data_IF_416010675810
#
_entry.id   IF_416010675810
#
_cell.length_a   1.000
_cell.length_b   1.000
_cell.length_c   1.000
_cell.angle_alpha   90.00
_cell.angle_beta   90.00
_cell.angle_gamma   90.00
#
_symmetry.space_group_name_H-M   'P 1'
#
loop_
_entity.id
_entity.type
_entity.pdbx_description
1 polymer ?
#
# COMPACT_ATOMS: atom_id res chain seq x y z
N UNK A 1 -14.67 1.07 36.74
CA UNK A 1 -14.35 2.36 35.69
C UNK A 1 -12.94 1.47 35.12
N UNK A 2 -13.31 0.76 33.92
CA UNK A 2 -12.23 0.14 33.14
C UNK A 2 -11.45 0.99 32.31
N UNK A 3 -10.00 0.64 31.92
CA UNK A 3 -8.55 1.59 31.17
C UNK A 3 -9.89 1.66 29.73
N UNK A 4 -10.57 0.59 29.42
CA UNK A 4 -11.43 1.23 27.90
C UNK A 4 -12.05 2.36 28.27
N UNK A 5 -12.87 2.70 29.31
CA UNK A 5 -13.25 3.84 29.41
C UNK A 5 -12.10 4.97 29.69
N UNK A 6 -11.39 5.00 30.21
CA UNK A 6 -9.90 6.10 30.27
C UNK A 6 -9.64 6.43 28.78
N UNK A 7 -9.53 5.03 28.12
CA UNK A 7 -8.36 5.47 26.46
C UNK A 7 -10.08 6.04 25.85
N UNK A 8 -11.12 5.58 26.09
CA UNK A 8 -12.24 6.19 24.89
C UNK A 8 -12.48 7.85 25.56
N UNK A 9 -12.02 8.29 26.66
CA UNK A 9 -12.06 9.67 27.34
C UNK A 9 -10.99 10.20 26.66
N UNK A 10 -9.72 9.59 26.56
CA UNK A 10 -8.42 10.44 26.03
C UNK A 10 -8.91 10.39 24.87
N UNK A 11 -8.98 9.27 23.91
CA UNK A 11 -9.56 9.83 22.16
C UNK A 11 -10.93 10.78 22.47
N UNK A 12 -11.62 11.02 22.57
CA UNK A 12 -12.37 11.68 22.94
C UNK A 12 -12.09 13.47 23.39
N UNK A 13 -11.48 13.71 24.34
CA UNK A 13 -10.83 14.60 25.11
C UNK A 13 -9.53 15.40 24.00
N UNK A 14 -8.92 14.35 23.72
CA UNK A 14 -7.46 14.99 22.60
C UNK A 14 -7.83 15.25 21.38
N UNK A 15 -9.19 15.11 21.00
CA UNK A 15 -9.55 15.21 19.28
C UNK A 15 -10.04 16.52 19.47
N UNK A 16 -9.92 17.24 20.12
CA UNK A 16 -10.83 18.96 19.76
C UNK A 16 -9.85 19.78 20.33
N UNK A 17 -8.59 19.36 21.03
CA UNK A 17 -7.28 19.94 21.52
C UNK A 17 -6.47 19.65 20.57
N UNK A 18 -6.16 18.78 20.01
CA UNK A 18 -4.96 18.24 19.25
C UNK A 18 -5.39 18.46 17.48
N UNK A 19 -6.34 18.59 17.27
CA UNK A 19 -6.65 19.64 16.05
C UNK A 19 -6.18 21.00 15.97
N UNK A 20 -5.77 21.99 16.80
CA UNK A 20 -5.48 23.33 16.85
C UNK A 20 -3.97 22.64 17.17
N UNK A 21 -3.26 22.05 17.70
CA UNK A 21 -1.86 21.92 17.95
C UNK A 21 -1.22 20.70 17.71
N UNK A 22 -1.35 19.69 16.63
CA UNK A 22 -0.23 18.75 16.45
C UNK A 22 -0.15 19.52 15.01
N UNK A 23 1.40 19.82 15.27
CA UNK A 23 2.22 19.72 13.99
C UNK A 23 2.58 19.17 13.10
N UNK A 24 1.92 17.88 13.11
CA UNK A 24 2.20 16.69 12.32
C UNK A 24 0.93 15.77 12.52
N UNK A 25 -0.36 15.41 12.41
CA UNK A 25 -1.14 14.26 12.52
C UNK A 25 -1.40 13.19 12.40
N UNK A 26 0.12 12.90 11.07
CA UNK A 26 0.29 11.80 10.57
C UNK A 26 1.23 10.96 11.64
N UNK A 27 2.57 12.24 12.23
CA UNK A 27 3.27 11.56 13.55
C UNK A 27 2.55 11.06 14.39
N UNK A 28 1.64 11.34 15.30
CA UNK A 28 0.75 11.00 16.20
C UNK A 28 -0.28 9.94 15.85
N UNK A 29 -0.13 10.13 14.34
CA UNK A 29 -1.56 8.33 14.14
C UNK A 29 -0.29 7.10 14.14
N UNK A 30 1.21 7.49 13.63
CA UNK A 30 1.73 6.69 13.76
C UNK A 30 2.49 6.28 15.21
N UNK A 31 3.19 6.87 16.22
CA UNK A 31 3.01 6.53 17.34
C UNK A 31 1.80 5.74 17.79
N UNK A 32 0.76 6.69 17.75
CA UNK A 32 -0.12 5.55 18.81
C UNK A 32 -0.14 4.47 18.17
N UNK A 33 -0.03 4.07 16.96
CA UNK A 33 0.24 2.49 16.53
C UNK A 33 1.28 1.67 17.16
N UNK A 34 2.19 2.62 16.94
CA UNK A 34 3.67 1.47 17.56
C UNK A 34 3.40 1.67 19.22
N UNK A 35 2.28 2.13 19.90
CA UNK A 35 2.39 2.37 21.17
C UNK A 35 1.41 0.89 21.46
N UNK A 36 0.51 1.05 20.42
CA UNK A 36 -0.24 -0.45 20.27
C UNK A 36 0.23 -2.07 20.43
N UNK A 37 1.23 -1.77 19.24
CA UNK A 37 2.20 -3.08 19.11
C UNK A 37 3.06 -3.37 19.94
N UNK A 38 3.78 -2.57 20.95
CA UNK A 38 4.41 -2.99 22.02
C UNK A 38 3.50 -3.11 23.10
N UNK A 39 2.14 -2.55 23.15
CA UNK A 39 1.16 -2.67 23.73
C UNK A 39 0.75 -4.83 23.60
N UNK A 40 0.94 -4.90 22.74
CA UNK A 40 0.29 -6.29 21.64
C UNK A 40 1.18 -7.16 22.02
N UNK A 41 2.69 -6.93 22.16
CA UNK A 41 3.73 -7.94 22.61
C UNK A 41 3.75 -7.95 24.14
N UNK A 42 3.71 -7.12 25.00
CA UNK A 42 3.42 -7.34 26.52
C UNK A 42 2.27 -7.94 26.70
N UNK A 43 1.30 -7.92 26.06
CA UNK A 43 -0.35 -8.61 26.06
C UNK A 43 0.22 -10.30 25.98
N UNK A 44 0.65 -10.11 24.40
CA UNK A 44 1.04 -11.66 24.05
C UNK A 44 1.84 -12.27 25.21
N UNK A 45 2.70 -11.69 26.22
CA UNK A 45 4.06 -12.13 26.88
C UNK A 45 2.90 -12.63 28.26
N UNK A 46 2.01 -11.80 28.71
CA UNK A 46 1.43 -12.04 29.78
C UNK A 46 0.08 -13.14 29.28
N UNK A 47 -0.46 -13.58 27.96
CA UNK A 47 -0.77 -14.62 28.20
C UNK A 47 -0.18 -15.65 28.17
N UNK A 48 0.96 -15.85 27.15
CA UNK A 48 1.88 -17.00 27.73
C UNK A 48 2.08 -17.23 29.00
N UNK A 49 2.29 -16.28 29.94
CA UNK A 49 2.48 -16.66 31.09
C UNK A 49 1.76 -16.99 31.89
N UNK A 50 0.15 -16.76 31.46
CA UNK A 50 -0.68 -17.19 32.04
C UNK A 50 -0.95 -19.07 31.77
N UNK A 51 -1.01 -19.36 30.42
CA UNK A 51 -0.75 -20.22 30.27
C UNK A 51 0.20 -21.44 30.49
N UNK A 52 1.16 -20.60 30.60
CA UNK A 52 2.14 -21.84 31.52
C UNK A 52 1.62 -21.87 32.94
N UNK A 53 1.22 -20.89 34.08
CA UNK A 53 0.61 -21.12 34.90
C UNK A 53 -0.77 -22.19 34.76
N UNK A 54 -1.40 -21.96 33.78
CA UNK A 54 -2.22 -22.56 33.98
C UNK A 54 -1.89 -24.44 33.42
N UNK A 55 -0.76 -24.63 32.42
CA UNK A 55 -0.77 -25.91 32.34
C UNK A 55 0.33 -26.39 33.69
N UNK A 56 1.19 -25.78 34.49
CA UNK A 56 1.77 -26.31 35.63
C UNK A 56 0.61 -26.73 36.78
N UNK A 57 -0.88 -26.26 36.98
CA UNK A 57 -1.58 -26.26 37.74
C UNK A 57 -2.43 -27.87 37.46
N UNK A 58 -2.51 -27.56 36.26
CA UNK A 58 -3.12 -28.70 35.16
C UNK A 58 -2.20 -29.97 35.62
N UNK A 59 -1.13 -30.07 35.63
CA UNK A 59 0.24 -31.18 35.89
C UNK A 59 0.19 -31.63 37.06
N UNK A 60 -0.11 -30.41 38.35
CA UNK A 60 -0.31 -30.79 39.34
C UNK A 60 -1.28 -31.13 40.00
N UNK A 61 -2.66 -30.87 39.05
CA UNK A 61 -3.68 -32.10 39.40
C UNK A 61 -3.85 -33.25 38.71
N UNK A 62 -3.65 -33.74 37.90
CA UNK A 62 -3.06 -34.70 37.26
C UNK A 62 -2.27 -35.88 38.07
N UNK A 63 -0.92 -34.90 38.92
CA UNK A 63 -0.57 -35.69 39.97
C UNK A 63 -1.16 -36.32 40.85
N UNK A 64 -1.46 -35.17 41.75
CA UNK A 64 -2.52 -35.57 42.56
C UNK A 64 -3.40 -36.37 42.45
N UNK A 65 -3.99 -36.37 41.56
CA UNK A 65 -5.18 -37.67 41.01
C UNK A 65 -4.79 -39.06 40.87
N UNK A 66 -3.48 -39.24 40.48
CA UNK A 66 -2.85 -39.96 40.51
C UNK A 66 -2.75 -40.98 41.74
N UNK A 67 -1.91 -39.87 42.05
CA UNK A 67 -1.35 -40.39 43.42
C UNK A 67 -2.87 -40.61 44.49
N UNK A 68 -3.90 -40.44 44.37
CA UNK A 68 -5.06 -40.68 45.17
C UNK A 68 -5.58 -42.28 44.63
N UNK A 69 -5.24 -42.19 43.06
CA UNK A 69 -5.74 -43.11 42.79
C UNK A 69 -4.53 -44.79 43.13
N UNK A 70 -3.47 -44.03 43.27
CA UNK A 70 -2.69 -45.39 44.28
C UNK A 70 -2.87 -45.72 45.09
N UNK A 71 -3.35 -44.81 45.91
CA UNK A 71 -3.59 -45.01 47.48
C UNK A 71 -4.68 -45.58 47.51
N UNK A 72 -6.04 -45.41 46.69
CA UNK A 72 -7.24 -46.52 46.23
C UNK A 72 -6.63 -47.93 46.22
N UNK A 73 -5.38 -48.13 45.22
CA UNK A 73 -5.08 -49.64 44.33
C UNK A 73 -4.33 -49.80 45.74
N UNK A 74 -3.89 -49.42 46.75
CA UNK A 74 -3.27 -49.67 48.13
C UNK A 74 -4.17 -50.15 49.03
N UNK A 75 -4.96 -49.56 49.45
CA UNK A 75 -6.25 -49.53 49.80
C UNK A 75 -7.29 -51.08 49.52
N UNK A 76 -7.57 -51.21 48.53
CA UNK A 76 -7.99 -52.21 48.15
C UNK A 76 -7.17 -53.32 48.04
N UNK A 77 -5.57 -53.61 48.09
CA UNK A 77 -4.92 -54.71 48.29
C UNK A 77 -5.11 -54.89 49.62
N UNK A 78 -4.76 -54.03 50.12
CA UNK A 78 -4.78 -54.10 51.95
C UNK A 78 -6.01 -54.82 52.55
N UNK A 79 -7.13 -54.60 52.00
CA UNK A 79 -8.20 -55.18 52.27
C UNK A 79 -8.36 -56.42 52.17
N UNK A 80 -7.89 -56.96 50.28
CA UNK A 80 -8.22 -57.89 49.99
C UNK A 80 -6.91 -59.47 50.81
N UNK A 81 -6.13 -58.65 51.44
CA UNK A 81 -5.21 -59.36 52.65
C UNK A 81 -6.05 -59.02 54.10
N UNK A 82 -6.97 -59.00 54.21
CA UNK A 82 -7.25 -58.81 55.35
C UNK A 82 -6.88 -57.63 56.66
N UNK A 83 -6.27 -56.59 56.15
CA UNK A 83 -5.55 -56.10 56.81
C UNK A 83 -5.53 -54.63 56.82
N UNK A 84 -7.41 -54.30 57.56
CA UNK A 84 -7.92 -52.84 57.20
C UNK A 84 -7.56 -52.04 58.03
N UNK A 85 -6.54 -51.91 59.14
CA UNK A 85 -6.36 -51.15 59.60
C UNK A 85 -5.06 -50.48 58.74
N UNK A 86 -4.46 -51.08 57.98
CA UNK A 86 -3.36 -50.63 56.57
C UNK A 86 -4.43 -49.85 55.58
N UNK A 87 -5.47 -50.65 55.09
CA UNK A 87 -7.03 -49.82 54.35
C UNK A 87 -6.81 -48.70 54.83
N UNK A 88 -7.17 -48.47 56.27
CA UNK A 88 -7.67 -46.98 56.63
C UNK A 88 -6.92 -45.88 56.61
N UNK A 89 -5.68 -46.48 56.74
CA UNK A 89 -4.56 -45.41 56.62
C UNK A 89 -4.16 -45.05 54.86
N UNK A 90 -4.07 -46.08 54.11
CA UNK A 90 -4.29 -45.74 52.81
C UNK A 90 -5.45 -45.08 52.06
N UNK A 91 -6.79 -44.95 52.70
CA UNK A 91 -7.74 -44.40 52.34
C UNK A 91 -7.80 -43.10 53.34
N UNK A 92 -6.72 -43.15 53.84
CA UNK A 92 -6.85 -41.27 54.54
C UNK A 92 -5.82 -40.49 53.67
N UNK A 93 -4.84 -41.30 52.91
CA UNK A 93 -4.08 -40.58 52.09
C UNK A 93 -4.79 -40.49 50.91
N UNK A 94 -5.52 -42.01 50.77
CA UNK A 94 -6.45 -41.32 49.12
C UNK A 94 -6.74 -40.16 49.46
N UNK A 95 -7.81 -39.65 50.78
CA UNK A 95 -8.70 -38.44 51.02
C UNK A 95 -7.45 -37.44 51.11
N UNK A 96 -6.78 -37.19 51.72
CA UNK A 96 -6.09 -35.71 51.43
C UNK A 96 -5.06 -35.62 50.12
N UNK A 97 -4.85 -36.24 49.07
CA UNK A 97 -4.48 -36.33 47.99
C UNK A 97 -5.70 -36.14 46.37
N UNK A 98 -7.23 -36.22 47.06
CA UNK A 98 -8.07 -36.27 46.32
C UNK A 98 -8.47 -34.70 46.92
N UNK A 99 -8.73 -34.03 47.86
CA UNK A 99 -8.96 -32.78 48.71
C UNK A 99 -8.28 -32.06 47.97
N UNK A 100 -6.77 -32.29 47.67
CA UNK A 100 -6.01 -31.06 47.51
C UNK A 100 -6.09 -31.23 45.36
N UNK A 101 -6.44 -32.55 45.04
CA UNK A 101 -7.27 -32.22 43.19
C UNK A 101 -8.35 -31.68 42.99
N UNK A 102 -9.07 -31.72 44.40
CA UNK A 102 -10.25 -31.31 44.10
C UNK A 102 -10.39 -29.12 44.15
N UNK A 103 -8.91 -28.88 44.89
CA UNK A 103 -8.74 -27.68 44.81
C UNK A 103 -7.93 -26.75 43.87
N UNK A 104 -6.76 -27.94 43.46
CA UNK A 104 -6.20 -27.52 41.99
C UNK A 104 -7.34 -27.70 40.67
N UNK A 105 -7.86 -28.50 40.97
CA UNK A 105 -9.44 -28.57 39.97
C UNK A 105 -10.22 -27.00 39.53
N UNK A 106 -10.78 -26.57 40.80
CA UNK A 106 -11.26 -25.31 41.11
C UNK A 106 -10.34 -24.00 40.82
N UNK A 107 -9.06 -24.06 41.24
CA UNK A 107 -8.16 -23.23 40.87
C UNK A 107 -7.49 -23.09 38.80
N UNK A 108 -7.61 -24.00 38.62
CA UNK A 108 -7.87 -24.78 37.05
C UNK A 108 -8.78 -23.86 36.44
N UNK A 109 -10.35 -24.24 37.07
CA UNK A 109 -11.35 -23.79 35.95
C UNK A 109 -11.22 -22.31 36.01
N UNK A 110 -10.58 -21.71 37.16
CA UNK A 110 -10.81 -20.39 37.30
C UNK A 110 -9.91 -19.66 36.27
N UNK A 111 -8.53 -20.44 35.99
CA UNK A 111 -7.50 -20.06 35.24
C UNK A 111 -7.60 -20.05 33.80
N UNK A 112 -8.73 -21.23 33.54
CA UNK A 112 -9.10 -21.25 32.51
C UNK A 112 -9.90 -20.14 31.84
N UNK A 113 -10.89 -19.58 32.67
CA UNK A 113 -11.52 -18.55 31.95
C UNK A 113 -10.84 -17.28 32.19
N UNK A 114 -9.91 -17.24 33.21
CA UNK A 114 -8.78 -15.76 32.99
C UNK A 114 -8.24 -15.84 31.37
N UNK A 115 -7.68 -16.97 31.20
CA UNK A 115 -6.63 -17.52 30.08
C UNK A 115 -7.33 -16.85 28.32
N UNK A 116 -8.98 -17.55 28.75
CA UNK A 116 -9.81 -17.35 27.51
C UNK A 116 -10.43 -16.12 27.54
N UNK A 117 -10.41 -14.96 28.44
CA UNK A 117 -10.96 -13.76 28.72
C UNK A 117 -9.32 -13.10 28.07
N UNK A 118 -8.28 -13.08 28.21
CA UNK A 118 -6.89 -12.76 27.98
C UNK A 118 -6.30 -13.13 26.69
N UNK A 119 -7.13 -14.29 26.13
CA UNK A 119 -7.20 -14.29 24.66
C UNK A 119 -7.96 -13.79 23.26
N UNK A 120 -9.34 -13.88 24.05
CA UNK A 120 -10.22 -12.79 23.40
C UNK A 120 -9.41 -11.32 23.37
N UNK A 121 -9.30 -10.40 24.65
CA UNK A 121 -8.56 -9.47 24.36
C UNK A 121 -7.17 -9.30 23.27
N UNK A 122 -6.18 -9.99 23.63
CA UNK A 122 -5.62 -10.08 22.58
C UNK A 122 -6.14 -10.19 20.90
N UNK A 123 -7.06 -11.28 20.78
CA UNK A 123 -7.19 -11.20 19.22
C UNK A 123 -8.25 -9.54 19.26
N UNK A 124 -8.56 -8.84 19.56
CA UNK A 124 -9.71 -7.60 19.98
C UNK A 124 -8.39 -6.84 19.99
N UNK A 125 -7.44 -6.67 20.17
CA UNK A 125 -6.53 -5.62 20.40
C UNK A 125 -5.52 -5.97 18.83
N UNK A 126 -5.59 -7.13 18.04
CA UNK A 126 -4.88 -7.17 17.22
C UNK A 126 -5.93 -6.99 15.67
N UNK A 127 -7.03 -7.03 15.73
CA UNK A 127 -8.13 -6.22 15.23
C UNK A 127 -8.12 -4.69 15.27
N UNK A 128 -8.27 -4.65 16.20
CA UNK A 128 -7.98 -2.62 16.35
C UNK A 128 -6.52 -2.28 15.74
N UNK A 129 -5.64 -2.71 15.87
CA UNK A 129 -4.43 -2.61 15.68
C UNK A 129 -4.14 -2.41 13.83
N UNK A 130 -5.33 -3.41 13.49
CA UNK A 130 -5.34 -4.30 12.10
C UNK A 130 -6.36 -2.54 11.42
N UNK A 131 -7.29 -2.57 12.09
CA UNK A 131 -8.56 -0.89 11.54
C UNK A 131 -7.72 0.19 11.49
N UNK A 132 -7.00 0.56 12.93
CA UNK A 132 -6.08 1.60 12.99
C UNK A 132 -5.05 1.78 11.83
N UNK A 133 -4.57 0.97 11.21
CA UNK A 133 -3.36 0.90 10.45
C UNK A 133 -4.28 1.72 9.03
N UNK A 134 -5.62 1.13 9.04
CA UNK A 134 -6.31 0.60 7.40
C UNK A 134 -6.56 2.27 7.39
N UNK A 135 -7.09 3.27 8.64
CA UNK A 135 -7.43 4.28 8.83
C UNK A 135 -6.11 5.09 8.98
N UNK A 136 -5.39 4.81 9.32
CA UNK A 136 -3.70 5.88 8.85
C UNK A 136 -3.78 6.11 7.77
N UNK A 137 -3.94 4.90 6.65
CA UNK A 137 -3.20 4.56 5.04
C UNK A 137 -4.16 6.10 4.33
N UNK A 138 -5.46 5.67 4.40
CA UNK A 138 -7.07 6.42 4.46
C UNK A 138 -6.67 7.70 4.78
N UNK A 139 -6.35 8.08 5.95
CA UNK A 139 -6.14 9.69 6.62
C UNK A 139 -4.61 9.84 5.25
N UNK A 140 -3.98 9.32 5.35
CA UNK A 140 -2.35 9.93 4.53
C UNK A 140 -2.91 10.00 2.92
N UNK A 141 -3.62 9.58 2.73
CA UNK A 141 -4.02 9.54 1.15
C UNK A 141 -5.13 10.62 1.00
N UNK A 142 -5.81 10.97 1.88
CA UNK A 142 -7.02 11.65 1.86
C UNK A 142 -5.62 13.05 2.11
N UNK A 143 -4.99 13.60 2.76
CA UNK A 143 -4.08 14.25 3.75
C UNK A 143 -3.22 14.92 2.22
N UNK A 144 -2.79 13.93 1.18
CA UNK A 144 -2.06 13.73 0.01
C UNK A 144 -2.71 14.55 -1.12
N UNK A 145 -4.13 13.82 -1.38
CA UNK A 145 -4.96 14.78 -2.42
C UNK A 145 -5.76 16.11 -1.87
N UNK A 146 -5.31 16.33 -0.53
CA UNK A 146 -5.71 17.53 -0.24
C UNK A 146 -4.53 18.61 -0.69
N UNK A 147 -3.08 18.52 0.02
CA UNK A 147 -2.16 18.83 -0.13
C UNK A 147 -1.97 19.58 -1.82
N UNK A 148 -2.23 18.16 -2.80
CA UNK A 148 -2.08 17.94 -4.01
C UNK A 148 -2.82 19.44 -4.82
N UNK A 149 -4.63 19.43 -4.27
CA UNK A 149 -5.51 20.48 -4.43
C UNK A 149 -5.09 21.34 -4.36
N UNK A 150 -4.52 21.54 -2.90
CA UNK A 150 -4.00 22.59 -2.28
C UNK A 150 -2.63 23.86 -3.50
N UNK A 151 -1.97 22.58 -3.64
CA UNK A 151 -1.01 22.85 -4.59
C UNK A 151 -1.49 23.35 -6.13
N UNK A 152 -2.09 22.76 -6.38
CA UNK A 152 -2.78 22.86 -7.68
C UNK A 152 -3.58 24.18 -7.53
N UNK A 153 -4.20 24.68 -6.97
CA UNK A 153 -5.01 26.01 -6.46
C UNK A 153 -4.06 27.16 -6.61
N UNK A 154 -3.20 27.25 -6.03
CA UNK A 154 -2.16 27.98 -5.64
C UNK A 154 -1.38 27.95 -6.92
N UNK A 155 -0.95 26.85 -7.66
CA UNK A 155 -0.63 27.33 -8.82
C UNK A 155 -1.43 28.13 -10.25
N UNK A 156 -2.59 28.00 -10.17
CA UNK A 156 -3.94 28.16 -10.54
C UNK A 156 -4.06 29.66 -10.39
N UNK A 157 -3.82 29.72 -9.20
CA UNK A 157 -3.90 31.14 -8.16
C UNK A 157 -2.76 32.65 -8.75
N UNK A 158 -1.57 31.54 -8.80
CA UNK A 158 -0.59 31.89 -9.31
C UNK A 158 -0.20 32.01 -11.19
N UNK A 159 -1.00 31.52 -11.93
CA UNK A 159 -1.11 32.14 -12.64
C UNK A 159 -2.45 32.97 -12.78
N UNK A 160 -1.27 34.21 -12.63
CA UNK A 160 -2.65 35.65 -12.89
C UNK A 160 -2.65 35.36 -14.42
N UNK A 161 -4.15 35.16 -14.93
CA UNK A 161 -4.37 35.34 -15.84
C UNK A 161 -4.42 36.49 -16.43
N UNK A 162 -4.51 38.01 -15.80
CA UNK A 162 -3.72 39.34 -15.74
C UNK A 162 -2.24 39.24 -16.83
N UNK A 163 -1.29 38.46 -15.87
CA UNK A 163 -0.01 38.90 -17.06
C UNK A 163 0.66 37.76 -17.97
N UNK A 164 -0.55 36.68 -18.39
CA UNK A 164 -0.17 36.21 -19.65
C UNK A 164 -1.00 36.58 -20.92
N UNK A 165 -1.89 37.64 -20.73
CA UNK A 165 -3.09 38.08 -21.16
C UNK A 165 -2.28 39.18 -21.86
N UNK A 166 -1.55 40.07 -20.97
CA UNK A 166 -0.65 41.33 -21.11
C UNK A 166 0.40 40.78 -22.26
N UNK A 167 0.52 40.19 -21.98
CA UNK A 167 1.57 39.30 -22.72
C UNK A 167 1.86 38.90 -24.03
N UNK A 168 -0.01 38.68 -24.44
CA UNK A 168 -0.69 38.06 -25.61
C UNK A 168 -0.09 39.73 -25.87
N UNK A 169 -0.85 41.02 -25.36
CA UNK A 169 -1.23 42.09 -26.09
C UNK A 169 0.02 42.38 -26.00
N UNK A 170 0.92 42.74 -25.64
CA UNK A 170 2.41 43.41 -26.10
C UNK A 170 2.58 42.60 -26.94
N UNK A 171 2.54 41.25 -27.07
CA UNK A 171 2.97 40.77 -29.02
C UNK A 171 2.53 41.13 -29.93
N UNK A 172 1.29 41.05 -29.56
CA UNK A 172 0.36 41.74 -30.73
C UNK A 172 0.31 43.17 -31.25
N UNK A 173 0.94 44.20 -30.27
CA UNK A 173 1.31 45.05 -30.38
C UNK A 173 2.42 45.43 -31.14
N UNK A 174 3.26 44.66 -30.62
CA UNK A 174 4.33 44.75 -31.67
C UNK A 174 4.75 43.66 -32.35
N UNK A 175 3.40 43.18 -33.55
CA UNK A 175 3.40 42.89 -34.32
C UNK A 175 2.73 44.01 -35.39
N UNK A 176 1.81 44.63 -34.76
CA UNK A 176 1.15 45.39 -35.46
C UNK A 176 1.91 46.66 -35.40
N UNK A 177 3.24 47.20 -34.77
CA UNK A 177 4.18 47.73 -34.67
C UNK A 177 5.58 47.20 -35.70
N UNK A 178 5.42 46.05 -36.14
CA UNK A 178 6.38 45.67 -37.16
C UNK A 178 5.48 45.65 -38.51
N UNK A 179 4.21 45.47 -38.44
CA UNK A 179 3.35 45.45 -39.82
C UNK A 179 3.18 46.72 -40.37
N UNK A 180 3.45 48.14 -39.19
CA UNK A 180 3.20 49.07 -39.82
C UNK A 180 4.77 49.92 -39.93
N UNK A 181 5.43 48.95 -39.73
CA UNK A 181 7.32 49.62 -39.94
C UNK A 181 7.14 48.95 -41.53
N UNK A 182 6.73 47.78 -41.20
CA UNK A 182 6.83 46.93 -43.34
C UNK A 182 6.12 47.83 -44.25
N UNK A 183 4.94 48.11 -43.88
CA UNK A 183 4.27 49.15 -44.29
C UNK A 183 5.13 50.52 -44.94
N UNK A 184 5.36 50.82 -43.69
CA UNK A 184 6.35 52.31 -43.74
C UNK A 184 7.31 52.11 -44.58
N UNK A 185 8.03 51.08 -44.76
CA UNK A 185 9.32 50.60 -45.83
C UNK A 185 8.97 50.29 -46.85
N UNK A 186 7.80 49.91 -46.90
CA UNK A 186 7.07 49.60 -48.46
C UNK A 186 6.81 51.19 -48.91
N UNK A 187 6.15 52.24 -48.27
CA UNK A 187 6.13 53.21 -48.70
C UNK A 187 7.28 54.18 -48.65
N UNK A 188 8.24 53.79 -47.85
CA UNK A 188 9.40 54.78 -47.90
C UNK A 188 10.77 54.27 -48.70
N UNK A 189 10.63 52.70 -48.97
CA UNK A 189 11.13 52.17 -49.90
C UNK A 189 10.74 52.20 -51.68
N UNK A 190 9.67 52.96 -51.96
CA UNK A 190 9.02 53.50 -53.13
C UNK A 190 10.58 54.48 -53.58
N UNK A 191 11.17 53.56 -54.39
CA UNK A 191 12.09 54.20 -55.49
C UNK A 191 13.88 54.09 -55.03
N UNK A 192 14.38 52.42 -54.38
CA UNK A 192 15.32 51.88 -54.97
C UNK A 192 16.17 51.40 -56.50
N UNK A 193 16.67 52.05 -57.16
CA UNK A 193 18.09 51.64 -57.86
C UNK A 193 17.77 49.96 -58.53
N UNK A 194 17.22 49.34 -58.57
CA UNK A 194 17.08 47.81 -58.51
C UNK A 194 15.83 47.93 -59.97
N UNK A 195 14.78 48.49 -60.06
CA UNK A 195 14.10 48.80 -61.17
C UNK A 195 15.07 49.95 -62.13
N UNK A 196 15.65 50.56 -61.96
CA UNK A 196 16.92 51.17 -62.56
C UNK A 196 17.58 50.34 -63.62
N UNK A 197 18.13 49.64 -62.91
CA UNK A 197 18.89 48.19 -63.62
C UNK A 197 18.14 47.36 -64.28
N UNK A 198 17.05 46.93 -64.00
CA UNK A 198 16.01 45.99 -64.65
C UNK A 198 15.49 46.40 -65.77
N UNK A 199 15.45 48.37 -66.26
CA UNK A 199 15.56 48.94 -67.32
C UNK A 199 16.44 48.75 -68.35
N UNK A 200 17.65 48.44 -68.11
CA UNK A 200 19.22 48.54 -68.78
C UNK A 200 19.58 47.03 -69.05
N UNK A 201 19.17 45.83 -68.24
CA UNK A 201 19.30 44.83 -68.37
C UNK A 201 18.21 44.02 -69.75
N UNK A 202 17.04 44.96 -69.80
CA UNK A 202 16.47 44.87 -70.57
C UNK A 202 17.12 44.80 -72.91
N UNK A 203 17.80 45.17 -72.37
CA UNK A 203 18.78 45.52 -73.70
C UNK A 203 20.19 44.85 -73.83
N UNK A 204 20.55 43.72 -74.28
CA UNK A 204 21.18 43.24 -75.32
C UNK A 204 21.51 41.37 -75.45
N UNK A 205 20.25 40.87 -76.34
CA UNK A 205 20.64 40.06 -77.45
C UNK A 205 21.68 39.06 -77.69
N UNK A 206 22.06 38.29 -76.86
CA UNK A 206 22.85 36.94 -76.98
C UNK A 206 22.25 35.68 -76.16
N UNK A 207 21.29 35.80 -75.59
CA UNK A 207 20.82 34.32 -74.88
C UNK A 207 19.71 33.47 -75.12
N UNK A 208 18.84 34.26 -75.56
CA UNK A 208 17.22 34.14 -76.83
C UNK A 208 17.98 33.96 -77.77
N UNK A 209 19.49 34.01 -78.49
CA UNK A 209 19.58 33.05 -80.05
C UNK A 209 20.04 32.03 -79.62
N UNK A 210 21.11 31.55 -78.11
CA UNK A 210 21.53 30.83 -77.81
C UNK A 210 20.46 28.99 -77.24
N UNK A 211 19.28 30.05 -76.93
CA UNK A 211 18.09 29.03 -76.38
C UNK A 211 17.03 28.41 -77.29
N UNK A 212 17.16 29.55 -78.35
CA UNK A 212 16.38 28.86 -79.71
C UNK A 212 16.90 28.26 -80.40
N UNK A 213 18.59 27.66 -80.24
CA UNK A 213 19.37 26.74 -81.02
C UNK A 213 19.24 25.24 -80.09
N UNK A 214 19.25 25.39 -78.73
CA UNK A 214 19.39 24.71 -77.64
C UNK A 214 17.36 23.89 -77.87
N UNK A 215 16.51 24.85 -77.62
CA UNK A 215 14.93 23.86 -77.76
C UNK A 215 14.73 23.06 -79.27
N UNK A 216 15.36 23.27 -79.76
CA UNK A 216 15.38 22.40 -81.43
C UNK A 216 15.98 20.96 -81.04
N UNK A 217 16.50 21.38 -80.19
CA UNK A 217 17.63 19.44 -79.87
C UNK A 217 17.11 18.28 -79.22
N UNK A 218 16.01 19.39 -77.87
CA UNK A 218 15.93 17.93 -76.88
C UNK A 218 14.75 17.81 -76.00
N UNK A 219 13.99 16.82 -76.95
CA UNK A 219 12.97 16.57 -76.16
C UNK A 219 12.76 15.28 -74.57
N UNK A 220 11.62 15.18 -74.26
CA UNK A 220 11.18 13.76 -73.51
C UNK A 220 11.07 13.41 -72.35
N UNK A 221 9.63 13.53 -71.77
CA UNK A 221 9.00 13.89 -70.68
C UNK A 221 9.06 12.51 -69.51
N UNK A 222 8.35 12.27 -68.76
CA UNK A 222 8.69 11.61 -67.32
C UNK A 222 8.78 10.43 -67.04
N UNK A 223 8.83 9.34 -65.76
CA UNK A 223 8.20 8.44 -65.34
C UNK A 223 7.75 8.38 -63.99
N UNK A 224 7.17 7.78 -63.32
CA UNK A 224 6.05 7.88 -61.62
C UNK A 224 6.28 6.36 -61.62
N UNK A 225 5.63 6.43 -60.01
CA UNK A 225 5.30 5.11 -59.73
C UNK A 225 6.42 4.29 -58.65
N UNK A 226 5.65 3.10 -57.78
CA UNK A 226 4.76 3.30 -56.48
C UNK A 226 4.96 1.70 -55.96
N UNK A 227 4.83 2.16 -54.15
CA UNK A 227 4.56 1.59 -53.05
C UNK A 227 5.27 -0.23 -53.31
N UNK A 228 5.02 -1.36 -52.25
CA UNK A 228 5.95 -1.52 -51.00
C UNK A 228 6.04 -2.77 -51.18
N UNK A 229 6.88 -2.77 -49.87
CA UNK A 229 6.88 -4.35 -48.78
C UNK A 229 7.54 -4.58 -47.46
N UNK A 230 7.14 -5.08 -46.72
CA UNK A 230 7.98 -6.23 -45.68
C UNK A 230 7.99 -6.39 -44.37
N UNK A 231 7.36 -6.87 -43.61
CA UNK A 231 6.97 -7.78 -42.02
C UNK A 231 9.05 -7.93 -41.53
N UNK A 232 8.90 -7.45 -40.01
CA UNK A 232 8.24 -8.45 -39.12
C UNK A 232 8.60 -7.72 -37.65
N UNK A 233 7.91 -8.11 -36.77
CA UNK A 233 8.09 -8.46 -35.20
C UNK A 233 7.18 -9.72 -34.87
N UNK A 234 8.00 -10.29 -34.08
CA UNK A 234 8.16 -11.41 -33.02
C UNK A 234 7.09 -11.41 -31.84
N UNK A 235 6.81 -12.79 -32.19
CA UNK A 235 6.53 -13.57 -30.54
C UNK A 235 5.66 -13.64 -29.57
N UNK A 236 4.73 -14.52 -29.32
CA UNK A 236 5.39 -15.37 -28.49
C UNK A 236 3.47 -16.25 -27.82
N UNK A 237 3.70 -17.36 -28.18
CA UNK A 237 2.61 -17.98 -27.85
C UNK A 237 2.87 -19.56 -27.22
N UNK A 238 3.98 -19.86 -26.29
CA UNK A 238 4.83 -20.69 -25.76
C UNK A 238 4.26 -21.00 -24.54
N UNK A 239 3.52 -20.43 -23.82
CA UNK A 239 3.09 -20.84 -22.08
C UNK A 239 2.06 -21.48 -21.51
N UNK A 240 1.63 -21.95 -22.69
CA UNK A 240 0.33 -22.78 -23.18
C UNK A 240 0.59 -24.55 -23.15
N UNK A 241 1.52 -24.66 -23.80
CA UNK A 241 1.67 -26.31 -24.06
C UNK A 241 2.07 -26.84 -22.91
N UNK A 242 3.27 -26.17 -22.37
CA UNK A 242 3.95 -26.75 -20.60
C UNK A 242 2.92 -27.04 -19.61
N UNK A 243 1.58 -26.56 -19.67
CA UNK A 243 0.79 -26.70 -18.28
C UNK A 243 0.19 -28.45 -18.81
N UNK A 244 -0.56 -28.70 -20.38
CA UNK A 244 -0.88 -29.90 -20.24
C UNK A 244 -0.15 -31.16 -19.87
N UNK A 245 1.35 -31.01 -20.14
CA UNK A 245 2.52 -32.03 -20.19
C UNK A 245 2.39 -32.26 -18.67
N UNK A 246 2.55 -31.26 -17.76
CA UNK A 246 2.86 -31.55 -16.11
C UNK A 246 1.55 -32.66 -15.82
N UNK A 247 0.36 -32.36 -16.25
CA UNK A 247 -1.22 -32.72 -15.78
C UNK A 247 -1.04 -34.56 -16.21
N UNK A 248 -0.24 -34.95 -17.03
CA UNK A 248 -0.40 -35.94 -17.96
C UNK A 248 0.71 -36.91 -16.60
N UNK A 249 1.81 -36.40 -16.10
CA UNK A 249 2.44 -36.69 -15.45
C UNK A 249 1.93 -37.18 -14.46
N UNK A 250 1.12 -36.55 -13.51
CA UNK A 250 0.28 -36.76 -12.56
C UNK A 250 -0.33 -38.11 -12.13
N UNK A 251 -0.89 -38.35 -13.47
CA UNK A 251 -2.07 -39.35 -13.27
C UNK A 251 -1.67 -41.14 -13.95
N UNK A 252 -0.05 -41.23 -13.87
CA UNK A 252 0.41 -42.24 -14.15
C UNK A 252 1.47 -42.34 -13.00
N UNK A 253 1.43 -41.69 -11.86
CA UNK A 253 1.88 -42.11 -10.25
C UNK A 253 0.80 -42.54 -9.38
N UNK A 254 -0.27 -42.92 -9.64
CA UNK A 254 -1.06 -43.40 -8.87
C UNK A 254 -2.00 -44.48 -9.42
N UNK A 255 -1.36 -45.45 -9.70
CA UNK A 255 -2.12 -46.73 -10.22
C UNK A 255 -0.62 -48.18 -10.27
#
# INVERSE_FOLDING_TARGET
>A
MGLFDRISRVVKANLNDLVSKAEDPEKVLEQSIIDMQEDLVQLRQAVASAIANQKRTQQQLSQATQQANTWQQRAQLALQKGDENLAREALVRKKSHGDTAATLKSQLDGQTQQVEALKRNLIGLESKISEAKTKKNMLKARAQAAKANEKLQQTLGSIDTGGSMAAFERMEEKVLQMEARSQAVTELGGSSLDDQFAALEAGSDVDDELAAMKAQLTGGSPTQAQLPEGKEKSDSHSSAVDAELEELRSQLNDS
#
